data_IF_564595792227
#
_entry.id   IF_564595792227
#
_cell.length_a   1.000
_cell.length_b   1.000
_cell.length_c   1.000
_cell.angle_alpha   90.00
_cell.angle_beta   90.00
_cell.angle_gamma   90.00
#
_symmetry.space_group_name_H-M   'P 1'
#
loop_
_entity.id
_entity.type
_entity.pdbx_description
1 polymer ?
#
# COMPACT_ATOMS: atom_id res chain seq x y z
N UNK A 1 -1.45 -12.25 -14.28
CA UNK A 1 -2.13 -11.30 -14.65
C UNK A 1 -1.60 -10.03 -14.53
N UNK A 2 -1.63 -9.15 -15.60
CA UNK A 2 -1.12 -8.34 -15.36
C UNK A 2 -2.38 -7.30 -15.11
N UNK A 3 -3.15 -6.95 -13.83
CA UNK A 3 -4.01 -6.25 -13.27
C UNK A 3 -3.35 -5.31 -13.44
N UNK A 4 -4.95 -4.23 -13.66
CA UNK A 4 -4.08 -2.58 -13.16
C UNK A 4 -5.22 -2.43 -12.07
N UNK A 5 -4.42 -1.76 -11.01
CA UNK A 5 -4.70 -1.30 -9.81
C UNK A 5 -5.78 -0.01 -10.28
N UNK A 6 -6.58 -0.14 -9.17
CA UNK A 6 -7.81 0.75 -9.10
C UNK A 6 -7.42 1.48 -7.51
N UNK A 7 -8.18 2.37 -7.00
CA UNK A 7 -9.03 2.96 -6.14
C UNK A 7 -10.65 3.44 -6.46
N UNK A 8 -11.18 3.24 -5.50
CA UNK A 8 -12.95 4.14 -5.43
C UNK A 8 -12.21 5.29 -5.46
N UNK A 9 -12.75 6.24 -6.43
CA UNK A 9 -12.47 7.77 -6.43
C UNK A 9 -12.53 8.34 -5.23
N UNK A 10 -11.81 8.90 -4.73
CA UNK A 10 -11.61 9.95 -3.39
C UNK A 10 -12.64 11.36 -3.25
N UNK A 11 -13.60 11.01 -4.33
CA UNK A 11 -14.21 12.43 -4.47
C UNK A 11 -15.49 11.52 -3.84
N UNK A 12 -15.92 10.48 -3.42
CA UNK A 12 -17.43 9.84 -2.80
C UNK A 12 -17.07 10.39 -1.39
N UNK A 13 -17.49 11.75 -1.52
CA UNK A 13 -18.37 11.96 0.29
C UNK A 13 -19.25 11.33 0.87
N UNK A 14 -19.25 11.35 2.23
CA UNK A 14 -20.49 10.73 2.60
C UNK A 14 -21.75 11.06 2.27
N UNK A 15 -22.09 11.92 1.47
CA UNK A 15 -23.39 12.76 0.93
C UNK A 15 -23.55 12.89 -0.26
N UNK A 16 -22.19 12.94 -1.03
CA UNK A 16 -22.31 12.79 -2.99
C UNK A 16 -22.48 11.80 -3.12
N UNK A 17 -23.53 11.62 -4.59
CA UNK A 17 -24.29 10.16 -5.25
C UNK A 17 -23.17 9.49 -5.41
N UNK A 18 -22.78 8.80 -4.51
CA UNK A 18 -22.15 7.03 -5.10
C UNK A 18 -23.38 6.17 -5.93
N UNK A 19 -22.03 5.35 -7.00
CA UNK A 19 -22.83 4.44 -7.63
C UNK A 19 -22.18 3.25 -6.72
N UNK A 20 -23.00 2.37 -7.74
CA UNK A 20 -22.81 0.87 -7.23
C UNK A 20 -22.02 0.10 -8.11
N UNK A 21 -21.23 -1.16 -7.41
CA UNK A 21 -20.99 -2.04 -8.42
C UNK A 21 -22.34 -3.07 -8.43
N UNK A 22 -22.36 -3.08 -9.88
CA UNK A 22 -23.47 -4.33 -10.59
C UNK A 22 -22.93 -5.74 -10.88
N UNK A 23 -24.28 -6.69 -11.16
CA UNK A 23 -23.26 -7.87 -11.68
C UNK A 23 -23.31 -7.44 -12.87
N UNK A 24 -22.85 -8.52 -13.51
CA UNK A 24 -22.10 -8.31 -14.97
C UNK A 24 -23.11 -8.73 -15.76
N UNK A 25 -24.57 -8.89 -15.42
CA UNK A 25 -25.78 -8.31 -16.66
C UNK A 25 -26.03 -7.23 -16.45
N UNK A 26 -25.39 -5.61 -15.81
CA UNK A 26 -26.23 -4.78 -15.36
C UNK A 26 -27.62 -4.79 -15.29
N UNK A 27 -28.00 -5.66 -14.31
CA UNK A 27 -29.59 -5.25 -13.61
C UNK A 27 -29.67 -5.56 -12.48
N UNK A 28 -28.65 -6.00 -11.43
CA UNK A 28 -29.09 -6.04 -10.03
C UNK A 28 -27.68 -4.97 -9.18
N UNK A 29 -27.69 -4.52 -8.02
CA UNK A 29 -26.37 -3.70 -7.36
C UNK A 29 -26.31 -4.78 -6.34
N UNK A 30 -25.13 -5.12 -6.25
CA UNK A 30 -24.56 -5.97 -5.61
C UNK A 30 -23.80 -5.23 -4.59
N UNK A 31 -23.04 -4.25 -4.44
CA UNK A 31 -22.32 -3.25 -3.34
C UNK A 31 -22.34 -2.10 -3.89
N UNK A 32 -22.59 -1.46 -2.77
CA UNK A 32 -22.37 0.40 -2.43
C UNK A 32 -20.90 1.18 -2.29
N UNK A 33 -20.43 1.57 -3.58
CA UNK A 33 -19.09 1.84 -3.49
C UNK A 33 -18.39 2.42 -2.43
N UNK A 34 -19.27 3.55 -1.71
CA UNK A 34 -18.87 4.11 -0.39
C UNK A 34 -18.58 3.35 0.99
N UNK A 35 -18.84 2.31 0.72
CA UNK A 35 -18.59 1.18 2.02
C UNK A 35 -17.15 0.57 1.85
N UNK A 36 -16.47 1.16 0.21
CA UNK A 36 -15.63 0.73 -0.05
C UNK A 36 -14.44 1.42 -0.35
N UNK A 37 -14.59 2.51 0.90
CA UNK A 37 -13.55 3.85 0.15
C UNK A 37 -12.38 3.41 0.47
N UNK A 38 -11.30 3.95 -0.40
CA UNK A 38 -9.57 3.46 -0.73
C UNK A 38 -9.36 1.83 -0.61
N UNK A 39 -10.51 1.45 -1.13
CA UNK A 39 -10.31 -0.06 -1.31
C UNK A 39 -9.63 -0.34 -2.86
N UNK A 40 -8.99 -1.05 -2.96
CA UNK A 40 -7.62 -1.43 -3.89
C UNK A 40 -8.59 -2.56 -4.88
N UNK A 41 -8.99 -2.24 -5.99
CA UNK A 41 -9.87 -2.89 -6.98
C UNK A 41 -8.72 -3.45 -8.05
N UNK A 42 -8.69 -4.96 -8.67
CA UNK A 42 -8.02 -5.17 -9.74
C UNK A 42 -9.11 -4.69 -11.06
N UNK A 43 -8.50 -4.08 -11.55
CA UNK A 43 -9.31 -4.38 -13.11
C UNK A 43 -8.47 -5.43 -13.91
N UNK A 44 -9.28 -6.31 -15.04
CA UNK A 44 -9.47 -6.79 -15.56
C UNK A 44 -10.19 -7.09 -16.44
N UNK A 45 -11.06 -5.59 -17.02
CA UNK A 45 -11.27 -5.69 -18.31
C UNK A 45 -12.27 -4.02 -18.46
N UNK A 46 -12.55 -3.70 -19.81
CA UNK A 46 -13.97 -2.90 -19.43
C UNK A 46 -15.07 -3.44 -20.71
N UNK A 47 -16.11 -2.48 -20.48
CA UNK A 47 -17.07 -3.29 -21.41
C UNK A 47 -17.75 -1.65 -21.45
N UNK A 48 -18.53 -1.77 -22.62
CA UNK A 48 -19.70 -0.97 -22.53
C UNK A 48 -21.22 -1.50 -22.37
N UNK A 49 -21.49 -0.76 -21.78
CA UNK A 49 -22.68 -0.85 -21.19
C UNK A 49 -24.22 -0.19 -22.00
N UNK A 50 -25.35 -0.28 -22.66
CA UNK A 50 -26.37 0.62 -21.85
C UNK A 50 -27.27 0.10 -21.31
N UNK A 51 -27.64 1.52 -20.96
CA UNK A 51 -28.08 2.04 -20.11
C UNK A 51 -30.03 2.51 -20.43
N UNK A 52 -31.09 2.79 -19.41
CA UNK A 52 -31.78 3.82 -19.90
C UNK A 52 -31.46 5.21 -19.93
N UNK A 53 -30.12 5.47 -19.44
CA UNK A 53 -29.59 6.62 -19.68
C UNK A 53 -28.53 7.30 -20.93
N UNK A 54 -28.86 5.60 -21.73
CA UNK A 54 -27.67 5.87 -22.92
C UNK A 54 -26.59 4.78 -22.35
N UNK A 55 -25.75 4.67 -23.52
CA UNK A 55 -24.04 3.77 -23.36
C UNK A 55 -23.60 4.52 -22.49
N UNK A 56 -22.54 3.76 -21.41
CA UNK A 56 -21.73 3.96 -20.28
C UNK A 56 -20.59 2.94 -20.80
N UNK A 57 -18.89 3.18 -20.14
CA UNK A 57 -18.42 2.55 -19.80
C UNK A 57 -18.06 2.19 -18.66
N UNK A 58 -18.08 0.73 -18.27
CA UNK A 58 -17.96 0.13 -17.21
C UNK A 58 -16.81 -1.15 -17.24
N UNK A 59 -15.86 -0.88 -15.73
CA UNK A 59 -15.12 -1.34 -15.57
C UNK A 59 -15.57 -3.03 -14.99
N UNK A 60 -14.81 -3.65 -15.96
CA UNK A 60 -14.72 -5.03 -14.37
C UNK A 60 -13.41 -5.14 -13.10
N UNK A 61 -14.07 -5.33 -12.43
CA UNK A 61 -12.97 -5.04 -11.09
C UNK A 61 -13.24 -6.07 -10.45
N UNK A 62 -12.72 -6.36 -9.41
CA UNK A 62 -12.19 -7.76 -8.26
C UNK A 62 -11.51 -7.07 -7.09
N UNK A 63 -12.12 -7.58 -6.06
CA UNK A 63 -10.94 -7.65 -5.21
C UNK A 63 -9.96 -8.78 -5.54
N UNK A 64 -8.44 -8.86 -4.41
CA UNK A 64 -7.29 -9.92 -4.61
C UNK A 64 -8.01 -11.17 -4.43
N UNK A 65 -8.52 -11.60 -3.86
CA UNK A 65 -9.30 -12.98 -4.13
C UNK A 65 -10.76 -13.79 -4.66
N UNK A 66 -11.22 -12.62 -5.51
CA UNK A 66 -12.30 -12.29 -6.59
C UNK A 66 -13.20 -12.46 -5.93
N UNK A 67 -13.88 -12.85 -4.57
CA UNK A 67 -14.96 -13.12 -4.21
C UNK A 67 -15.96 -11.88 -4.06
N UNK A 68 -15.44 -10.86 -4.22
CA UNK A 68 -15.63 -9.70 -4.56
C UNK A 68 -15.52 -9.34 -6.25
N UNK A 69 -17.15 -8.80 -7.16
CA UNK A 69 -16.42 -8.75 -8.00
C UNK A 69 -17.41 -8.24 -8.98
N UNK A 70 -17.57 -7.14 -10.17
CA UNK A 70 -18.71 -6.62 -10.95
C UNK A 70 -18.37 -5.56 -11.92
N UNK A 71 -19.40 -4.82 -12.51
CA UNK A 71 -19.03 -3.78 -12.78
C UNK A 71 -19.01 -2.82 -11.87
N UNK A 72 -18.27 -1.38 -12.59
CA UNK A 72 -18.04 0.14 -11.68
C UNK A 72 -18.16 0.67 -13.04
N UNK A 73 -19.11 1.84 -13.10
CA UNK A 73 -19.19 2.77 -14.30
C UNK A 73 -17.78 3.93 -13.78
N UNK A 74 -16.78 4.03 -15.18
CA UNK A 74 -15.32 4.19 -14.70
C UNK A 74 -15.19 5.97 -14.06
N UNK A 75 -16.30 6.68 -13.99
CA UNK A 75 -15.96 7.99 -13.45
C UNK A 75 -15.75 7.64 -12.09
N UNK A 76 -16.54 6.27 -11.03
CA UNK A 76 -16.14 5.94 -9.91
C UNK A 76 -15.15 5.29 -9.48
N UNK A 77 -14.41 4.91 -10.00
CA UNK A 77 -12.86 4.27 -9.88
C UNK A 77 -12.01 5.55 -10.67
N UNK A 78 -10.78 5.54 -10.04
CA UNK A 78 -9.62 5.96 -10.58
C UNK A 78 -7.86 4.95 -10.45
N UNK A 79 -7.27 5.22 -10.94
CA UNK A 79 -6.02 4.63 -11.27
C UNK A 79 -4.84 4.61 -10.08
N UNK A 80 -5.05 3.49 -9.27
CA UNK A 80 -4.00 3.11 -8.25
C UNK A 80 -2.90 4.26 -8.64
N UNK A 81 -2.53 5.68 -7.70
CA UNK A 81 -0.87 5.95 -8.22
C UNK A 81 -0.06 6.81 -6.96
N UNK A 82 0.81 6.73 -6.79
CA UNK A 82 1.78 6.75 -6.22
C UNK A 82 2.76 8.06 -6.35
N UNK A 83 3.04 8.98 -6.01
CA UNK A 83 4.23 10.27 -6.39
C UNK A 83 5.53 10.15 -5.73
N UNK A 84 6.50 9.83 -6.76
CA UNK A 84 7.94 9.69 -6.20
C UNK A 84 8.48 10.44 -4.88
N UNK A 85 8.94 9.30 -4.29
CA UNK A 85 9.39 10.12 -3.15
C UNK A 85 10.61 11.27 -3.40
N UNK A 86 11.05 11.18 -4.67
CA UNK A 86 12.26 12.36 -5.21
C UNK A 86 11.49 13.31 -5.09
N UNK A 87 10.32 13.30 -5.49
CA UNK A 87 9.51 14.76 -6.05
C UNK A 87 9.23 15.51 -4.84
N UNK A 88 9.20 14.67 -3.36
CA UNK A 88 9.28 16.39 -2.30
C UNK A 88 10.04 16.62 -1.93
N UNK A 89 9.69 18.18 -1.35
CA UNK A 89 11.21 19.05 -0.94
C UNK A 89 11.13 18.86 0.44
N UNK A 90 10.14 18.82 1.56
CA UNK A 90 10.38 18.96 2.68
C UNK A 90 9.83 17.91 3.34
N UNK A 91 9.74 17.14 4.46
CA UNK A 91 8.82 16.24 5.40
C UNK A 91 7.74 17.20 5.50
N UNK A 92 7.42 18.39 6.22
CA UNK A 92 5.61 18.31 6.04
C UNK A 92 4.93 18.16 4.78
N UNK A 93 5.79 18.14 3.55
CA UNK A 93 4.52 17.40 2.15
C UNK A 93 4.77 16.39 2.53
N UNK A 94 6.10 15.71 2.30
CA UNK A 94 5.74 13.63 2.42
C UNK A 94 4.63 13.52 3.56
N UNK A 95 5.08 14.00 4.62
CA UNK A 95 3.74 13.47 6.40
C UNK A 95 2.12 14.06 5.85
N UNK A 96 2.46 15.08 4.61
CA UNK A 96 0.77 15.66 4.31
C UNK A 96 0.11 14.49 2.91
N UNK A 97 1.28 13.67 1.98
CA UNK A 97 1.44 13.03 1.00
C UNK A 97 0.59 11.20 1.55
N UNK A 98 1.50 11.06 2.42
CA UNK A 98 1.05 9.71 3.58
C UNK A 98 0.04 9.60 4.44
N UNK A 99 -0.31 11.25 4.50
CA UNK A 99 -2.23 10.95 5.50
C UNK A 99 -3.18 11.09 4.66
N UNK A 100 -2.86 11.64 3.38
CA UNK A 100 -4.00 12.28 2.61
C UNK A 100 -4.21 10.88 1.06
N UNK A 101 -3.02 10.74 0.97
CA UNK A 101 -2.72 9.68 -0.74
C UNK A 101 -3.34 8.63 -0.31
N UNK A 102 -4.84 8.22 -1.40
CA UNK A 102 -5.21 6.93 -1.26
C UNK A 102 -4.20 5.40 -1.45
N UNK A 103 -3.09 5.89 -2.13
CA UNK A 103 -2.25 4.91 -2.45
C UNK A 103 -1.31 4.60 -0.97
N UNK A 104 -1.27 5.25 -0.16
CA UNK A 104 -0.53 5.36 1.10
C UNK A 104 -0.90 4.70 2.25
N UNK A 105 -2.62 3.97 2.06
CA UNK A 105 -3.03 3.35 2.88
C UNK A 105 -2.34 2.21 3.92
N UNK A 106 -1.28 1.64 3.25
CA UNK A 106 -0.78 0.64 3.74
C UNK A 106 0.35 1.31 4.74
N UNK A 107 0.89 2.18 4.00
CA UNK A 107 2.11 3.06 5.04
C UNK A 107 1.25 4.00 6.09
N UNK A 108 0.67 4.65 6.21
CA UNK A 108 -0.26 5.10 7.13
C UNK A 108 -0.64 4.31 8.12
N UNK A 109 -0.73 3.04 7.95
CA UNK A 109 -1.04 2.03 8.83
C UNK A 109 0.19 1.28 9.71
N UNK A 110 1.20 1.19 8.51
CA UNK A 110 2.41 1.13 9.43
C UNK A 110 3.19 2.19 10.28
N UNK A 111 2.91 3.36 9.82
CA UNK A 111 3.32 4.71 10.77
C UNK A 111 2.36 4.25 12.13
N UNK A 112 1.23 3.82 12.40
CA UNK A 112 0.57 3.71 13.21
C UNK A 112 0.96 2.86 13.97
N UNK A 113 1.89 1.78 14.25
CA UNK A 113 2.86 1.06 14.68
C UNK A 113 4.31 1.81 15.43
N UNK A 114 4.15 2.93 15.00
CA UNK A 114 5.26 3.74 15.42
C UNK A 114 4.90 5.26 15.56
N UNK A 115 4.00 5.20 17.27
CA UNK A 115 3.25 6.65 17.19
C UNK A 115 4.44 7.54 17.51
N UNK A 116 5.24 7.74 17.94
CA UNK A 116 5.72 8.78 18.43
C UNK A 116 7.43 9.00 17.41
N UNK A 117 7.51 8.27 16.21
CA UNK A 117 8.74 8.19 15.87
C UNK A 117 8.51 9.46 14.80
N UNK A 118 9.62 10.20 14.53
CA UNK A 118 9.43 11.23 13.81
C UNK A 118 9.99 11.13 12.18
N UNK A 119 8.30 11.30 10.70
CA UNK A 119 8.93 11.02 9.35
C UNK A 119 10.19 11.77 8.78
N UNK A 120 10.96 11.23 8.13
CA UNK A 120 12.11 12.31 8.11
C UNK A 120 12.11 11.70 6.14
N UNK A 121 12.03 12.89 5.66
CA UNK A 121 11.84 12.67 3.87
C UNK A 121 13.20 12.24 3.29
N UNK A 122 14.52 12.70 4.18
CA UNK A 122 15.78 12.56 3.87
C UNK A 122 15.85 10.75 3.62
N UNK A 123 15.62 10.36 4.92
CA UNK A 123 15.67 8.95 5.19
C UNK A 123 14.35 7.84 4.51
N UNK A 124 13.49 8.50 4.16
CA UNK A 124 13.06 7.94 3.12
C UNK A 124 13.19 7.92 1.96
N UNK A 125 14.04 9.08 1.07
CA UNK A 125 14.79 8.88 -0.31
C UNK A 125 15.84 8.25 -0.28
N UNK A 126 16.36 7.99 0.76
CA UNK A 126 17.47 6.63 0.74
C UNK A 126 16.90 5.57 0.81
N UNK A 127 16.04 5.26 1.65
CA UNK A 127 15.23 3.68 1.82
C UNK A 127 14.96 3.25 0.05
N UNK A 128 14.22 4.13 -0.62
CA UNK A 128 13.57 4.06 -1.85
C UNK A 128 14.30 3.74 -3.09
N UNK A 129 15.66 3.50 -2.92
CA UNK A 129 16.62 2.44 -3.73
C UNK A 129 16.40 1.61 -3.49
N UNK A 130 16.82 0.23 -4.28
CA UNK A 130 16.38 -1.21 -3.96
C UNK A 130 18.58 -1.59 -3.29
N UNK A 131 19.33 -1.07 -3.80
CA UNK A 131 20.45 -0.78 -3.77
C UNK A 131 21.26 -0.93 -2.74
N UNK A 132 20.64 -0.72 -0.97
CA UNK A 132 21.70 -0.03 -0.60
C UNK A 132 21.83 -1.22 0.58
N UNK A 133 20.98 -2.67 0.77
CA UNK A 133 20.82 -3.50 1.40
C UNK A 133 22.45 -4.66 1.88
N UNK A 134 22.61 -4.62 2.88
CA UNK A 134 23.54 -6.23 2.60
C UNK A 134 23.08 -7.29 2.40
N UNK A 135 23.46 -7.75 1.45
CA UNK A 135 22.68 -9.23 0.72
C UNK A 135 22.64 -10.34 1.98
N UNK A 136 23.67 -10.23 3.42
CA UNK A 136 23.56 -11.67 3.83
C UNK A 136 22.79 -10.97 4.97
N UNK A 137 22.38 -9.67 5.59
CA UNK A 137 21.96 -9.23 6.62
C UNK A 137 20.49 -8.77 6.62
N UNK A 138 20.46 -8.47 5.32
CA UNK A 138 19.01 -7.58 4.50
C UNK A 138 19.12 -6.47 5.36
N UNK A 139 19.87 -5.61 6.32
CA UNK A 139 20.32 -3.98 7.03
C UNK A 139 20.76 -3.38 5.48
N UNK A 140 19.93 -2.30 5.81
CA UNK A 140 20.53 -0.96 4.87
C UNK A 140 21.56 -0.33 5.61
N UNK A 141 22.56 0.27 5.21
CA UNK A 141 24.22 0.84 5.61
C UNK A 141 22.94 2.54 5.70
N UNK A 142 22.66 2.70 7.08
CA UNK A 142 22.30 4.04 7.80
C UNK A 142 23.50 5.16 8.06
N UNK A 143 24.37 5.72 7.77
CA UNK A 143 25.33 6.43 8.18
C UNK A 143 24.64 7.11 9.37
N UNK A 144 25.21 7.65 10.43
CA UNK A 144 24.72 8.77 11.14
C UNK A 144 23.58 8.48 12.52
N UNK A 145 23.58 7.46 12.04
CA UNK A 145 22.75 6.80 13.05
C UNK A 145 22.90 5.35 13.92
N UNK A 146 22.28 5.02 15.03
CA UNK A 146 22.44 4.38 16.02
C UNK A 146 21.22 3.25 16.20
N UNK A 147 21.41 2.48 16.42
CA UNK A 147 19.65 1.58 17.06
C UNK A 147 18.76 0.84 16.17
N UNK A 148 19.59 0.68 15.09
CA UNK A 148 19.05 0.49 13.34
C UNK A 148 17.41 -0.44 13.73
N UNK A 149 16.52 -0.27 13.04
CA UNK A 149 15.31 -1.42 12.77
C UNK A 149 15.34 -1.25 11.45
N UNK A 150 15.56 -2.24 10.68
CA UNK A 150 15.06 -2.54 9.71
C UNK A 150 14.01 -3.26 8.88
N UNK A 151 13.07 -2.85 8.18
CA UNK A 151 12.15 -4.44 7.47
C UNK A 151 12.37 -5.04 7.00
N UNK A 152 13.75 -5.00 6.38
CA UNK A 152 14.11 -6.32 5.44
C UNK A 152 15.59 -7.29 6.72
N UNK A 153 15.50 -6.79 7.31
CA UNK A 153 16.85 -7.38 7.99
C UNK A 153 16.17 -8.80 8.63
N UNK A 154 17.09 -9.74 8.39
CA UNK A 154 17.47 -11.29 8.70
C UNK A 154 17.25 -11.41 10.41
N UNK A 155 16.90 -10.60 10.96
CA UNK A 155 16.91 -10.53 12.51
C UNK A 155 15.48 -9.85 12.69
N UNK A 156 14.86 -9.68 12.17
CA UNK A 156 13.45 -9.99 12.32
C UNK A 156 12.61 -11.17 11.20
N UNK A 157 13.00 -11.80 11.11
CA UNK A 157 12.61 -13.03 10.36
C UNK A 157 11.84 -13.40 11.74
N UNK A 158 10.51 -13.85 11.16
CA UNK A 158 9.64 -14.47 12.15
C UNK A 158 9.89 -15.90 12.18
N UNK A 159 10.18 -16.19 13.13
CA UNK A 159 10.27 -17.95 13.60
C UNK A 159 9.53 -18.45 15.01
N UNK A 160 8.43 -18.12 14.69
CA UNK A 160 6.91 -18.40 16.16
C UNK A 160 6.55 -19.68 15.02
N UNK A 161 5.59 -19.69 15.33
CA UNK A 161 4.39 -21.16 14.99
C UNK A 161 4.76 -20.68 13.69
N UNK A 162 4.76 -22.07 13.22
CA UNK A 162 4.83 -22.85 11.21
C UNK A 162 3.76 -22.51 11.11
N UNK A 163 2.54 -22.74 11.71
CA UNK A 163 0.94 -22.94 10.85
C UNK A 163 0.43 -21.85 10.79
N UNK A 164 0.85 -20.83 11.18
CA UNK A 164 0.27 -19.04 11.03
C UNK A 164 0.80 -18.82 10.19
N UNK A 165 -0.34 -18.21 9.17
CA UNK A 165 -0.19 -17.41 8.02
C UNK A 165 -1.72 -17.10 7.50
N UNK A 166 -1.27 -15.78 6.83
CA UNK A 166 -2.17 -14.70 6.23
C UNK A 166 -2.85 -15.03 5.14
N UNK A 167 -4.28 -15.49 4.85
CA UNK A 167 -4.31 -15.87 3.67
C UNK A 167 -3.75 -17.19 3.19
N UNK A 168 -3.34 -18.49 3.69
CA UNK A 168 -2.22 -18.93 2.89
C UNK A 168 -0.82 -18.01 2.51
N UNK A 169 -0.40 -17.56 2.91
CA UNK A 169 1.09 -16.71 3.11
C UNK A 169 1.82 -16.72 4.37
N UNK A 170 2.46 -18.18 4.79
CA UNK A 170 3.46 -18.07 6.11
C UNK A 170 3.93 -16.52 6.46
N UNK A 171 3.68 -16.98 7.87
CA UNK A 171 4.23 -15.57 8.76
C UNK A 171 6.28 -16.21 8.88
N UNK A 172 5.93 -17.47 9.26
CA UNK A 172 7.23 -18.27 9.16
C UNK A 172 8.44 -17.96 8.16
N UNK A 173 9.31 -17.57 8.41
CA UNK A 173 10.51 -17.51 7.49
C UNK A 173 10.75 -16.34 6.52
N UNK A 174 9.65 -15.28 7.41
CA UNK A 174 9.13 -14.16 6.23
C UNK A 174 9.38 -12.79 7.52
N UNK A 175 10.67 -12.04 6.84
CA UNK A 175 10.67 -10.48 7.68
C UNK A 175 9.54 -9.70 7.32
N UNK A 176 9.02 -8.22 7.86
CA UNK A 176 8.32 -7.82 7.53
C UNK A 176 8.73 -7.30 5.65
N UNK A 177 9.48 -6.49 5.33
CA UNK A 177 9.54 -6.66 3.66
C UNK A 177 9.07 -7.63 3.17
N UNK A 178 9.73 -8.91 3.04
CA UNK A 178 9.38 -9.84 2.37
C UNK A 178 7.88 -10.87 2.46
N UNK A 179 7.56 -10.27 3.92
CA UNK A 179 6.39 -10.63 3.80
C UNK A 179 5.25 -9.51 3.16
N UNK A 180 5.45 -8.13 3.26
CA UNK A 180 4.91 -7.20 2.95
C UNK A 180 4.81 -7.09 1.02
N UNK A 181 5.78 -7.69 0.52
CA UNK A 181 6.10 -8.31 -0.85
C UNK A 181 5.19 -9.39 -1.31
N UNK A 182 5.29 -10.75 -0.79
CA UNK A 182 4.23 -11.21 -1.26
C UNK A 182 2.72 -11.33 -0.95
N UNK A 183 2.41 -10.34 -0.21
CA UNK A 183 1.21 -10.56 0.32
C UNK A 183 0.54 -8.93 -0.60
N UNK A 184 1.39 -8.60 -1.44
CA UNK A 184 0.68 -7.46 -2.35
C UNK A 184 -0.47 -7.59 -2.76
N UNK A 185 -1.55 -6.58 -2.86
CA UNK A 185 -2.78 -6.53 -3.11
C UNK A 185 -3.86 -7.16 -1.75
N UNK A 186 -3.35 -7.84 -1.06
CA UNK A 186 -4.33 -8.48 0.28
C UNK A 186 -4.36 -6.90 1.25
N UNK A 187 -5.73 -7.22 1.55
CA UNK A 187 -6.21 -5.74 3.26
C UNK A 187 -4.91 -5.47 4.02
N UNK A 188 -4.57 -4.37 3.48
CA UNK A 188 -3.74 -3.71 4.53
C UNK A 188 -3.69 -4.03 5.81
N UNK A 189 -5.06 -3.73 6.78
CA UNK A 189 -4.81 -4.11 7.83
C UNK A 189 -4.51 -5.58 8.50
N UNK A 190 -4.71 -6.55 7.59
CA UNK A 190 -4.30 -8.07 7.91
C UNK A 190 -2.82 -8.05 7.81
N UNK A 191 -2.28 -7.13 6.35
CA UNK A 191 -0.89 -6.93 6.45
C UNK A 191 -0.14 -6.62 7.64
N UNK A 192 -0.31 -5.50 8.14
CA UNK A 192 -0.23 -4.44 9.06
C UNK A 192 0.03 -5.51 10.80
N UNK A 193 -0.76 -6.14 11.15
CA UNK A 193 -1.05 -7.22 11.89
C UNK A 193 -0.19 -8.02 12.25
N UNK A 194 0.14 -8.57 10.83
CA UNK A 194 1.79 -9.27 10.37
C UNK A 194 2.41 -9.43 10.72
N UNK A 195 2.75 -8.04 10.49
CA UNK A 195 3.80 -7.10 10.43
C UNK A 195 4.21 -6.55 12.00
N UNK A 196 2.86 -5.97 12.93
CA UNK A 196 2.76 -5.82 14.06
C UNK A 196 3.42 -7.28 15.09
N UNK A 197 3.15 -8.41 14.22
CA UNK A 197 3.40 -10.00 15.26
C UNK A 197 4.89 -9.97 14.92
N UNK A 198 5.16 -9.77 13.35
CA UNK A 198 6.84 -9.74 13.37
C UNK A 198 7.38 -9.20 14.49
N UNK A 199 7.38 -7.78 14.68
CA UNK A 199 7.88 -6.87 15.44
C UNK A 199 7.90 -7.28 16.62
N UNK A 200 7.30 -7.71 17.00
CA UNK A 200 6.25 -8.11 18.32
C UNK A 200 7.74 -9.26 18.84
N UNK A 201 7.53 -10.13 17.68
CA UNK A 201 8.17 -11.47 18.40
C UNK A 201 10.15 -11.20 17.72
N UNK A 202 10.57 -10.39 17.35
CA UNK A 202 11.77 -9.78 17.56
C UNK A 202 11.79 -8.57 18.78
N UNK A 203 10.91 -8.59 19.53
CA UNK A 203 11.23 -7.72 20.77
C UNK A 203 10.83 -6.63 20.69
N UNK A 204 10.38 -6.11 19.38
CA UNK A 204 9.66 -4.70 19.26
C UNK A 204 8.36 -4.43 19.60
N UNK A 205 7.90 -4.43 21.01
CA UNK A 205 6.47 -4.66 21.36
C UNK A 205 6.00 -3.43 21.25
N UNK A 206 4.61 -3.39 21.39
CA UNK A 206 3.79 -1.55 21.18
C UNK A 206 4.45 -1.17 22.21
N UNK A 207 5.04 -1.28 22.65
CA UNK A 207 5.41 -0.39 23.83
C UNK A 207 7.01 0.16 23.55
N UNK A 208 7.65 -0.89 23.40
CA UNK A 208 9.41 -0.40 22.55
C UNK A 208 9.16 0.33 21.76
N UNK A 209 7.80 0.35 20.77
CA UNK A 209 7.65 1.04 19.46
C UNK A 209 7.27 2.29 19.76
N UNK A 210 6.26 2.70 20.77
CA UNK A 210 6.10 3.75 21.54
C UNK A 210 7.17 4.85 21.97
N UNK A 211 8.18 4.19 22.41
CA UNK A 211 9.21 4.71 22.90
C UNK A 211 10.28 5.19 22.46
N UNK A 212 10.28 4.97 20.85
CA UNK A 212 11.04 5.40 19.89
C UNK A 212 10.80 6.73 19.59
N UNK A 213 10.58 7.90 20.49
CA UNK A 213 10.36 9.08 20.11
C UNK A 213 11.14 10.11 19.45
N UNK A 214 12.62 9.73 19.76
CA UNK A 214 13.98 9.91 19.39
C UNK A 214 14.52 9.41 18.11
N UNK A 215 13.69 8.83 17.16
CA UNK A 215 14.17 7.87 16.12
C UNK A 215 13.29 8.53 14.95
N UNK A 216 14.18 8.75 13.71
CA UNK A 216 13.61 8.98 12.93
C UNK A 216 13.13 7.77 12.13
N UNK A 217 12.32 7.88 11.03
CA UNK A 217 11.49 6.98 10.67
C UNK A 217 11.76 7.15 8.90
N UNK A 218 12.26 6.55 8.20
CA UNK A 218 12.10 6.07 6.53
C UNK A 218 11.08 5.10 6.09
N UNK A 219 10.73 5.94 5.43
CA UNK A 219 8.90 4.88 4.86
C UNK A 219 9.16 4.83 3.15
N UNK A 220 8.94 3.80 2.60
CA UNK A 220 8.83 4.11 0.99
C UNK A 220 8.04 3.01 0.39
N UNK A 221 6.81 3.00 0.20
CA UNK A 221 6.11 1.80 -0.20
C UNK A 221 4.75 2.73 -1.24
N UNK A 222 5.18 1.77 -2.20
CA UNK A 222 4.35 1.78 -3.82
C UNK A 222 3.72 0.07 -3.39
N UNK A 223 2.85 0.13 -3.58
CA UNK A 223 1.73 -1.56 -3.30
C UNK A 223 1.44 -1.85 -4.56
N UNK A 224 2.16 -1.62 -5.50
CA UNK A 224 1.61 -2.03 -6.57
C UNK A 224 0.64 -0.97 -7.48
N UNK A 225 0.88 0.29 -6.91
CA UNK A 225 0.17 1.36 -7.56
C UNK A 225 1.36 2.18 -8.82
N UNK A 226 0.53 2.75 -9.87
CA UNK A 226 1.22 3.34 -10.81
C UNK A 226 1.87 4.64 -10.52
N UNK A 227 2.76 4.99 -11.28
CA UNK A 227 3.11 6.17 -11.11
C UNK A 227 2.40 7.30 -11.52
N UNK A 228 2.30 8.10 -10.39
CA UNK A 228 1.88 9.27 -10.83
C UNK A 228 2.05 10.42 -11.45
N UNK A 229 3.55 10.80 -11.91
CA UNK A 229 4.33 11.45 -12.07
C UNK A 229 4.27 11.50 -13.85
N UNK A 230 3.89 10.00 -14.34
CA UNK A 230 4.03 9.91 -15.34
C UNK A 230 2.11 9.76 -16.34
N UNK A 231 1.26 9.30 -15.20
CA UNK A 231 -0.24 8.98 -15.39
C UNK A 231 -1.41 9.63 -14.83
N UNK A 232 -1.10 10.79 -14.56
CA UNK A 232 -1.75 11.86 -13.70
C UNK A 232 -2.89 12.23 -15.00
N UNK A 233 -2.70 12.25 -15.83
CA UNK A 233 -3.63 12.65 -16.86
C UNK A 233 -4.06 11.67 -17.54
N UNK A 234 -4.58 10.39 -17.17
CA UNK A 234 -5.00 9.16 -17.90
C UNK A 234 -6.87 9.42 -17.59
N UNK A 235 -7.60 9.27 -18.39
CA UNK A 235 -8.52 9.43 -18.21
C UNK A 235 -9.44 8.32 -18.56
N UNK A 236 -9.03 7.62 -19.18
CA UNK A 236 -9.45 6.26 -19.45
C UNK A 236 -8.21 5.10 -18.91
N UNK A 237 -8.71 4.03 -18.22
CA UNK A 237 -7.59 3.22 -17.89
C UNK A 237 -7.81 1.88 -18.93
N UNK A 238 -6.62 2.08 -19.65
CA UNK A 238 -6.25 0.16 -20.33
C UNK A 238 -5.94 -0.91 -19.35
N UNK A 239 -5.96 -2.18 -19.65
CA UNK A 239 -5.89 -3.32 -19.13
C UNK A 239 -4.30 -3.78 -19.67
N UNK A 240 -3.71 -4.06 -18.92
CA UNK A 240 -1.89 -4.87 -19.91
C UNK A 240 -1.12 -3.55 -20.09
N UNK A 241 -1.52 -2.50 -19.33
CA UNK A 241 -0.64 -1.25 -19.37
C UNK A 241 0.47 -0.94 -18.29
N UNK A 242 1.40 -1.19 -17.51
CA UNK A 242 2.05 -1.25 -16.63
C UNK A 242 3.19 -0.18 -16.88
N UNK A 243 3.05 0.86 -16.05
CA UNK A 243 4.14 1.98 -16.18
C UNK A 243 4.43 1.77 -14.23
N UNK A 244 4.30 0.46 -13.85
CA UNK A 244 4.49 0.41 -12.38
C UNK A 244 5.12 0.95 -12.00
N UNK A 245 5.48 1.73 -10.20
CA UNK A 245 6.49 1.98 -9.66
C UNK A 245 7.46 0.71 -9.37
N UNK A 246 8.50 0.28 -9.38
CA UNK A 246 8.90 -1.65 -8.82
C UNK A 246 7.90 -1.23 -7.26
N UNK A 247 7.74 -2.29 -7.26
CA UNK A 247 7.34 -2.65 -5.70
C UNK A 247 8.47 -2.65 -4.45
N UNK A 248 8.08 -1.62 -4.10
CA UNK A 248 8.64 -1.14 -2.90
C UNK A 248 8.22 -1.19 -1.54
N UNK A 249 8.98 -1.59 -0.46
CA UNK A 249 7.80 -1.92 0.88
C UNK A 249 9.22 -1.78 1.46
N UNK A 250 9.74 -0.60 2.02
CA UNK A 250 10.56 -0.09 2.58
C UNK A 250 10.95 0.62 4.07
N UNK A 251 11.18 0.28 5.25
CA UNK A 251 10.85 0.57 6.24
C UNK A 251 12.06 0.76 7.15
N UNK A 252 12.78 2.02 7.61
CA UNK A 252 13.61 2.01 8.60
C UNK A 252 13.49 2.89 9.72
N UNK A 253 14.09 2.52 10.72
CA UNK A 253 14.05 3.07 12.19
C UNK A 253 15.43 3.47 12.44
N UNK A 254 15.84 4.89 12.52
CA UNK A 254 17.41 4.81 13.60
C UNK A 254 17.18 5.90 14.22
N UNK A 255 17.92 5.98 15.66
CA UNK A 255 18.11 6.88 16.53
C UNK A 255 19.41 7.89 15.88
N UNK A 256 19.42 9.08 16.12
CA UNK A 256 20.10 9.92 15.40
C UNK A 256 21.60 9.85 16.16
N UNK A 257 22.71 9.69 15.99
CA UNK A 257 23.87 9.94 16.34
C UNK A 257 24.08 11.20 17.33
N UNK A 258 23.90 11.09 18.40
CA UNK A 258 24.33 12.76 19.06
C UNK A 258 25.84 13.47 18.47
#
# INVERSE_FOLDING_TARGET
MDTTHMYTAPAIQKDQQTDYMWNFKHNKRIHKLNNYKYTEWNLYGAVSVTTKHGKGIYYKISNADQSVRGLVHHKYVTRALAKNVNSFTSDAEYINYLKTAPSQKLARQILNLFPNSQVSLDLSKKVATLNGRNSRTGVMALTGFTNKLDFGASSLTFLGNRSENYRGYKHFGSNPTSFLWRTYLLPATGRVNAVSKMLDAAGYTAEKRANMGNYQLGICIYDEVGDQDNHKNDTLIHFGGSPSFCLIYNVVLGEKES
#
